data_IF_805974033423
#
_entry.id   IF_805974033423
#
_cell.length_a   1.000
_cell.length_b   1.000
_cell.length_c   1.000
_cell.angle_alpha   90.00
_cell.angle_beta   90.00
_cell.angle_gamma   90.00
#
_symmetry.space_group_name_H-M   'P 1'
#
loop_
_entity.id
_entity.type
_entity.pdbx_description
1 polymer ?
#
# COMPACT_ATOMS: atom_id res chain seq x y z
N UNK A 1 -6.00 -8.49 -23.47
CA UNK A 1 -6.16 -9.42 -22.19
C UNK A 1 -6.88 -8.07 -21.13
N UNK A 2 -7.92 -8.67 -21.37
CA UNK A 2 -8.69 -8.14 -19.82
C UNK A 2 -8.11 -8.50 -18.24
N UNK A 3 -7.81 -6.89 -17.85
CA UNK A 3 -7.16 -6.85 -16.76
C UNK A 3 -8.04 -6.94 -15.81
N UNK A 4 -7.28 -7.43 -14.48
CA UNK A 4 -7.85 -8.29 -13.25
C UNK A 4 -8.25 -6.57 -12.79
N UNK A 5 -9.85 -6.08 -12.69
CA UNK A 5 -9.63 -4.85 -11.93
C UNK A 5 -9.67 -4.94 -10.62
N UNK A 6 -9.43 -3.86 -9.86
CA UNK A 6 -10.11 -3.88 -8.33
C UNK A 6 -11.43 -3.74 -8.04
N UNK A 7 -11.99 -4.78 -7.22
CA UNK A 7 -13.20 -4.47 -6.69
C UNK A 7 -13.15 -2.66 -5.71
N UNK A 8 -14.52 -2.32 -5.49
CA UNK A 8 -14.69 -1.57 -4.94
C UNK A 8 -13.97 -1.35 -3.50
N UNK A 9 -13.78 -2.37 -2.92
CA UNK A 9 -13.45 -2.79 -1.43
C UNK A 9 -12.19 -2.48 -1.53
N UNK A 10 -11.10 -3.59 -2.45
CA UNK A 10 -10.08 -3.34 -2.63
C UNK A 10 -9.45 -1.75 -2.74
N UNK A 11 -10.39 -1.29 -3.54
CA UNK A 11 -9.82 0.55 -3.95
C UNK A 11 -9.85 1.04 -2.81
N UNK A 12 -11.16 0.98 -1.82
CA UNK A 12 -11.11 1.91 -0.42
C UNK A 12 -10.08 1.55 0.39
N UNK A 13 -9.83 0.02 1.04
CA UNK A 13 -9.01 -0.27 1.42
C UNK A 13 -7.15 0.44 1.14
N UNK A 14 -6.76 0.52 -0.11
CA UNK A 14 -5.80 1.05 -0.74
C UNK A 14 -5.51 2.48 -0.40
N UNK A 15 -7.30 3.45 -0.45
CA UNK A 15 -7.19 4.90 -0.45
C UNK A 15 -6.78 5.01 1.09
N UNK A 16 -7.36 4.47 2.39
CA UNK A 16 -7.01 4.46 3.44
C UNK A 16 -5.18 4.00 4.20
N UNK A 17 -5.22 3.19 3.71
CA UNK A 17 -3.87 2.55 3.50
C UNK A 17 -3.18 3.85 3.62
N UNK A 18 -2.98 4.21 2.44
CA UNK A 18 -2.52 5.73 1.69
C UNK A 18 -2.25 7.38 2.69
N UNK A 19 -4.16 7.04 3.16
CA UNK A 19 -4.12 8.15 4.21
C UNK A 19 -3.42 7.92 5.60
N UNK A 20 -3.34 6.36 5.85
CA UNK A 20 -2.75 6.66 7.32
C UNK A 20 -1.23 6.68 7.03
N UNK A 21 -0.66 6.53 6.07
CA UNK A 21 0.98 6.38 5.57
C UNK A 21 1.11 8.19 5.80
N UNK A 22 0.10 8.60 5.37
CA UNK A 22 -0.01 10.68 4.89
C UNK A 22 0.31 11.07 6.28
N UNK A 23 -0.93 10.40 7.14
CA UNK A 23 -1.55 10.98 8.26
C UNK A 23 -0.04 10.45 9.31
N UNK A 24 0.66 9.48 9.16
CA UNK A 24 1.94 8.90 10.11
C UNK A 24 0.84 8.18 11.37
N UNK A 25 -0.48 7.62 10.93
CA UNK A 25 -1.17 7.01 11.45
C UNK A 25 -1.24 5.41 12.10
N UNK A 26 -0.01 4.89 12.33
CA UNK A 26 0.08 3.53 12.67
C UNK A 26 -0.97 2.88 12.95
N UNK A 27 -1.39 3.31 14.03
CA UNK A 27 -2.88 2.66 14.23
C UNK A 27 -3.77 2.30 13.60
N UNK A 28 -4.43 3.24 12.52
CA UNK A 28 -4.87 3.17 11.56
C UNK A 28 -4.73 1.99 10.64
N UNK A 29 -3.25 2.14 10.56
CA UNK A 29 -2.62 1.30 9.48
C UNK A 29 -2.84 -0.14 9.90
N UNK A 30 -2.49 -0.22 11.52
CA UNK A 30 -2.61 -2.03 11.67
C UNK A 30 -4.22 -2.75 11.68
N UNK A 31 -4.86 -1.29 11.67
CA UNK A 31 -6.47 -2.17 11.28
C UNK A 31 -7.01 -2.45 10.10
N UNK A 32 -5.78 -2.37 9.08
CA UNK A 32 -6.42 -2.26 7.26
C UNK A 32 -5.78 -3.82 7.27
N UNK A 33 -4.90 -4.68 8.09
CA UNK A 33 -4.78 -5.79 7.58
C UNK A 33 -5.70 -6.59 8.14
N UNK A 34 -5.97 -7.93 6.96
CA UNK A 34 -7.07 -9.11 7.83
C UNK A 34 -5.36 -10.37 8.40
N UNK A 35 -4.71 -10.16 8.39
CA UNK A 35 -3.97 -11.02 9.33
C UNK A 35 -3.19 -10.57 10.18
N UNK A 36 -3.18 -10.83 11.33
CA UNK A 36 -1.59 -10.42 12.12
C UNK A 36 -0.27 -9.93 11.97
N UNK A 37 0.60 -9.27 11.61
CA UNK A 37 1.73 -9.10 11.26
C UNK A 37 2.45 -9.66 11.69
N UNK A 38 3.40 -10.92 11.13
CA UNK A 38 4.54 -11.89 11.62
C UNK A 38 5.19 -11.03 12.58
N UNK A 39 5.42 -9.93 12.42
CA UNK A 39 6.21 -9.04 13.74
C UNK A 39 6.12 -7.63 13.33
N UNK A 40 5.17 -7.54 14.89
CA UNK A 40 4.44 -5.58 14.50
C UNK A 40 5.45 -4.72 14.71
N UNK A 41 6.88 -4.75 14.87
CA UNK A 41 8.38 -4.15 15.58
C UNK A 41 8.91 -4.00 13.91
N UNK A 42 9.20 -4.76 13.13
CA UNK A 42 9.45 -5.00 11.99
C UNK A 42 8.24 -3.95 10.94
N UNK A 43 7.35 -4.23 10.75
CA UNK A 43 6.20 -3.86 10.06
C UNK A 43 6.05 -2.63 10.00
N UNK A 44 6.44 -1.72 12.01
CA UNK A 44 5.61 -0.51 12.21
C UNK A 44 7.45 -0.05 11.75
N UNK A 45 8.49 -0.56 11.99
CA UNK A 45 9.41 0.29 11.23
C UNK A 45 9.33 0.33 9.49
N UNK A 46 8.82 -0.43 9.27
CA UNK A 46 8.64 0.03 7.55
C UNK A 46 7.36 1.21 6.99
N UNK A 47 6.75 0.97 7.92
CA UNK A 47 5.61 1.85 7.84
C UNK A 47 5.69 3.16 8.44
N UNK A 48 6.85 3.68 9.43
CA UNK A 48 7.51 4.71 9.34
C UNK A 48 8.18 5.24 8.65
N UNK A 49 9.03 4.69 8.11
CA UNK A 49 9.67 5.02 7.13
C UNK A 49 9.42 5.57 5.64
N UNK A 50 8.36 4.17 5.51
CA UNK A 50 7.31 5.03 4.22
C UNK A 50 6.51 5.98 4.31
N UNK A 51 6.07 6.10 5.64
CA UNK A 51 4.98 7.69 5.99
C UNK A 51 5.89 8.54 6.14
N UNK A 52 7.11 9.00 6.48
CA UNK A 52 8.13 10.22 6.29
C UNK A 52 8.38 10.15 4.81
N UNK A 53 8.19 9.47 4.53
CA UNK A 53 8.72 9.56 2.52
C UNK A 53 7.56 10.28 1.80
N UNK A 54 6.30 9.52 2.13
CA UNK A 54 5.04 9.83 0.92
C UNK A 54 4.36 11.36 2.10
N UNK A 55 5.30 11.68 3.13
CA UNK A 55 4.86 13.25 3.84
C UNK A 55 5.61 13.91 3.11
N UNK A 56 7.54 13.43 2.99
CA UNK A 56 8.29 14.21 2.63
C UNK A 56 7.83 15.07 0.87
N UNK A 57 7.10 13.88 0.26
CA UNK A 57 6.73 13.83 -1.22
C UNK A 57 5.19 15.02 -1.44
N UNK A 58 4.49 15.55 0.10
CA UNK A 58 3.86 16.58 -0.09
C UNK A 58 2.34 16.42 -0.90
N UNK A 59 2.60 15.21 -1.91
CA UNK A 59 1.04 15.02 -2.43
C UNK A 59 1.25 14.99 -3.97
N UNK A 60 2.84 15.32 -4.46
CA UNK A 60 3.40 15.05 -5.90
C UNK A 60 3.87 13.94 -6.04
N UNK A 61 2.85 12.71 -6.03
CA UNK A 61 3.00 11.54 -6.51
C UNK A 61 2.12 10.99 -7.60
N UNK A 62 2.76 9.93 -8.34
CA UNK A 62 1.82 9.18 -9.23
C UNK A 62 1.47 7.49 -8.59
N UNK A 63 0.31 7.78 -8.31
CA UNK A 63 0.09 6.15 -8.25
C UNK A 63 0.17 5.26 -9.15
N UNK A 64 0.30 3.81 -8.99
CA UNK A 64 -0.32 3.05 -10.31
C UNK A 64 -0.32 2.01 -9.54
N UNK A 65 -1.69 0.70 -9.91
CA UNK A 65 -1.51 -0.27 -9.49
C UNK A 65 -1.76 -1.42 -10.49
N UNK A 66 -1.26 -2.35 -9.76
CA UNK A 66 -0.90 -3.77 -10.58
C UNK A 66 -1.59 -4.93 -9.37
N UNK A 67 -2.56 -5.77 -10.20
CA UNK A 67 -2.95 -6.93 -9.33
C UNK A 67 -2.90 -8.64 -10.20
N UNK A 68 -2.38 -9.24 -9.63
CA UNK A 68 -1.84 -10.26 -9.68
C UNK A 68 -2.20 -11.18 -8.62
N UNK A 69 -2.53 -12.37 -9.82
CA UNK A 69 -3.29 -13.64 -8.85
C UNK A 69 -2.34 -14.77 -9.07
N UNK A 70 -2.25 -15.47 -8.03
CA UNK A 70 -0.94 -16.69 -7.60
C UNK A 70 -1.78 -17.94 -7.51
N UNK A 71 -0.79 -19.15 -7.85
CA UNK A 71 -1.15 -20.59 -7.93
C UNK A 71 -2.77 -20.86 -6.88
N UNK A 72 -2.26 -20.01 -5.82
CA UNK A 72 -3.46 -20.81 -4.95
C UNK A 72 -4.56 -19.76 -5.13
N UNK A 73 -4.45 -19.27 -5.82
CA UNK A 73 -6.00 -18.00 -5.63
C UNK A 73 -5.68 -16.83 -5.18
N UNK A 74 -4.83 -16.49 -4.45
CA UNK A 74 -4.77 -15.11 -3.63
C UNK A 74 -4.77 -14.31 -5.04
N UNK A 75 -4.85 -13.07 -4.50
CA UNK A 75 -4.53 -12.07 -4.90
C UNK A 75 -3.74 -10.77 -3.93
N UNK A 76 -2.43 -10.39 -4.98
CA UNK A 76 -2.02 -9.58 -4.99
C UNK A 76 -2.15 -8.32 -5.53
N UNK A 77 -2.23 -7.32 -4.88
CA UNK A 77 -2.34 -6.10 -5.12
C UNK A 77 -1.23 -5.69 -4.99
N UNK A 78 -0.67 -4.76 -5.87
CA UNK A 78 0.62 -3.96 -5.78
C UNK A 78 0.19 -2.13 -6.02
N UNK A 79 1.01 -1.62 -5.24
CA UNK A 79 0.29 -0.02 -5.42
C UNK A 79 2.40 0.88 -5.29
N UNK A 80 2.19 1.17 -6.41
CA UNK A 80 3.55 1.97 -6.89
C UNK A 80 3.18 3.41 -6.57
N UNK A 81 4.03 4.07 -5.87
CA UNK A 81 4.01 5.57 -5.86
C UNK A 81 5.37 6.03 -6.14
N UNK A 82 5.25 6.95 -7.35
CA UNK A 82 6.42 7.82 -7.43
C UNK A 82 6.29 9.41 -7.66
N UNK A 83 7.43 9.55 -7.06
CA UNK A 83 7.79 11.25 -6.50
C UNK A 83 8.47 11.62 -7.93
N UNK A 84 8.00 12.32 -8.59
CA UNK A 84 8.75 12.67 -9.82
C UNK A 84 9.18 14.29 -9.63
N UNK A 85 9.09 15.11 -8.66
CA UNK A 85 9.96 16.23 -7.98
C UNK A 85 11.14 15.48 -7.08
N UNK A 86 11.55 14.31 -6.96
CA UNK A 86 12.42 13.81 -6.41
C UNK A 86 13.61 13.24 -6.94
N UNK A 87 13.34 12.77 -8.40
CA UNK A 87 14.38 12.40 -8.88
C UNK A 87 14.76 10.39 -8.85
N UNK A 88 14.18 10.29 -7.72
CA UNK A 88 14.52 8.62 -7.55
C UNK A 88 13.60 7.93 -6.25
N UNK A 89 12.48 8.37 -6.57
CA UNK A 89 11.72 7.33 -5.01
C UNK A 89 10.48 6.87 -5.48
N UNK A 90 10.65 5.72 -5.72
CA UNK A 90 9.74 4.66 -6.22
C UNK A 90 9.20 4.06 -4.61
N UNK A 91 8.18 4.31 -4.07
CA UNK A 91 7.68 3.79 -2.46
C UNK A 91 6.88 2.83 -2.88
N UNK A 92 7.37 1.11 -2.90
CA UNK A 92 6.83 0.06 -2.98
C UNK A 92 5.90 -0.05 -2.39
N UNK A 93 4.74 -0.22 -2.23
CA UNK A 93 3.26 -0.48 -1.27
C UNK A 93 3.19 -1.85 -1.23
N UNK A 94 3.43 -2.59 -0.75
CA UNK A 94 3.07 -4.31 -1.09
C UNK A 94 1.71 -4.72 0.24
N UNK A 95 0.08 -4.60 -0.67
CA UNK A 95 -0.44 -5.05 0.37
C UNK A 95 -1.33 -6.39 -0.39
N UNK A 96 -0.85 -7.60 0.10
CA UNK A 96 -1.35 -8.82 0.31
C UNK A 96 -2.82 -8.58 0.99
N UNK A 97 -3.95 -8.46 -0.32
CA UNK A 97 -5.59 -8.26 0.74
C UNK A 97 -6.31 -10.02 -0.13
N UNK A 98 -6.32 -10.84 0.73
CA UNK A 98 -7.08 -11.95 -0.04
C UNK A 98 -8.24 -11.90 -0.22
N UNK A 99 -8.93 -11.95 -1.41
CA UNK A 99 -9.75 -11.83 -1.43
C UNK A 99 -11.05 -12.66 -0.54
N UNK A 100 -11.98 -11.96 -0.34
CA UNK A 100 -13.46 -13.13 0.28
C UNK A 100 -14.24 -13.65 -0.39
#
# INVERSE_FOLDING_TARGET
MSGVELSSLEASRIGRILQSAMSGSWEEFAKLTDDPFASDVSMREQFDDSSKRLQKAGGAWIESRKVEIIDDGTRLIFVTIENKQAGNTDIYFHFIARAI
#
